data_IF_344465569640
#
_entry.id   IF_344465569640
#
_cell.length_a   1.000
_cell.length_b   1.000
_cell.length_c   1.000
_cell.angle_alpha   90.00
_cell.angle_beta   90.00
_cell.angle_gamma   90.00
#
_symmetry.space_group_name_H-M   'P 1'
#
loop_
_entity.id
_entity.type
_entity.pdbx_description
1 polymer ?
#
# COMPACT_ATOMS: atom_id res chain seq x y z
N UNK A 1 -7.99 4.05 38.28
CA UNK A 1 -9.17 3.59 37.52
C UNK A 1 -8.83 5.23 35.87
N UNK A 2 -8.29 4.73 35.07
CA UNK A 2 -8.10 5.62 34.05
C UNK A 2 -8.38 4.67 32.70
N UNK A 3 -9.18 5.18 32.49
CA UNK A 3 -9.63 4.68 30.98
C UNK A 3 -9.13 5.55 29.90
N UNK A 4 -7.37 5.35 29.16
CA UNK A 4 -7.01 6.38 28.36
C UNK A 4 -8.15 6.11 27.30
N UNK A 5 -8.96 7.23 26.47
CA UNK A 5 -9.56 7.39 25.39
C UNK A 5 -8.07 6.87 23.82
N UNK A 6 -8.21 5.66 23.70
CA UNK A 6 -7.61 5.11 22.91
C UNK A 6 -7.65 6.23 21.49
N UNK A 7 -7.24 7.27 20.96
CA UNK A 7 -6.42 7.45 19.97
C UNK A 7 -6.69 6.91 18.71
N UNK A 8 -7.76 6.74 18.22
CA UNK A 8 -7.55 6.03 17.13
C UNK A 8 -6.46 6.85 15.72
N UNK A 9 -5.86 5.87 16.32
CA UNK A 9 -4.27 6.52 15.45
C UNK A 9 -4.29 6.09 14.21
N UNK A 10 -5.10 6.38 13.40
CA UNK A 10 -5.32 6.35 11.27
C UNK A 10 -4.64 7.09 11.12
N UNK A 11 -3.39 6.85 10.21
CA UNK A 11 -2.29 8.01 9.71
C UNK A 11 -3.00 8.92 8.92
N UNK A 12 -2.89 10.49 9.26
CA UNK A 12 -3.55 11.08 8.10
C UNK A 12 -3.04 11.56 7.03
N UNK A 13 -3.26 12.03 5.92
CA UNK A 13 -2.75 11.91 4.64
C UNK A 13 -1.28 12.71 4.26
N UNK A 14 -1.08 13.67 5.47
CA UNK A 14 0.20 14.20 5.34
C UNK A 14 0.86 13.09 5.20
N UNK A 15 0.80 12.29 6.75
CA UNK A 15 1.88 10.98 7.12
C UNK A 15 2.14 10.04 6.05
N UNK A 16 0.96 9.78 5.31
CA UNK A 16 1.03 8.87 4.26
C UNK A 16 1.68 9.25 3.12
N UNK A 17 1.92 10.54 2.90
CA UNK A 17 2.87 11.35 1.52
C UNK A 17 3.87 11.34 2.29
N UNK A 18 4.69 11.75 3.67
CA UNK A 18 5.64 11.72 3.95
C UNK A 18 6.46 10.26 3.81
N UNK A 19 5.49 9.21 4.23
CA UNK A 19 5.83 7.81 4.13
C UNK A 19 6.43 7.63 2.27
N UNK A 20 5.64 8.16 1.11
CA UNK A 20 5.67 7.86 0.02
C UNK A 20 6.68 8.39 -0.34
N UNK A 21 7.36 9.88 0.13
CA UNK A 21 8.41 10.77 -0.91
C UNK A 21 9.47 10.19 -0.02
N UNK A 22 9.47 9.48 1.57
CA UNK A 22 10.57 8.80 1.91
C UNK A 22 11.12 7.57 1.34
N UNK A 23 10.13 7.00 1.36
CA UNK A 23 10.57 5.61 -0.15
C UNK A 23 10.86 6.30 -1.19
N UNK A 24 10.54 7.00 -2.21
CA UNK A 24 11.08 7.62 -2.99
C UNK A 24 12.41 8.26 -2.69
N UNK A 25 12.79 8.79 -1.66
CA UNK A 25 14.11 9.10 -1.70
C UNK A 25 14.89 8.24 -1.14
N UNK A 26 14.71 6.94 -0.91
CA UNK A 26 15.62 5.65 -0.20
C UNK A 26 16.20 4.74 -1.36
N UNK A 27 17.52 4.36 -1.14
CA UNK A 27 17.89 3.34 -2.47
C UNK A 27 17.30 1.88 -1.83
N UNK A 28 16.96 1.31 -2.79
CA UNK A 28 16.67 -0.22 -2.89
C UNK A 28 17.37 -0.93 -2.38
N UNK A 29 16.84 -2.01 -1.11
CA UNK A 29 17.83 -3.26 -0.31
C UNK A 29 18.10 -4.19 -1.36
N UNK A 30 19.02 -4.53 -1.22
CA UNK A 30 20.00 -5.52 -2.31
C UNK A 30 19.31 -7.35 -1.69
N UNK A 31 18.76 -7.25 -0.36
CA UNK A 31 18.23 -8.52 -0.20
C UNK A 31 16.32 -8.08 -0.39
N UNK A 32 15.48 -9.15 -0.28
CA UNK A 32 14.14 -9.10 0.31
C UNK A 32 13.86 -8.95 2.21
N UNK A 33 13.38 -8.12 2.44
CA UNK A 33 13.20 -8.40 3.87
C UNK A 33 11.40 -7.94 4.58
N UNK A 34 11.52 -7.59 5.94
CA UNK A 34 10.67 -6.41 6.55
C UNK A 34 11.27 -4.81 6.33
N UNK A 35 10.28 -4.27 6.57
CA UNK A 35 10.94 -2.74 6.79
C UNK A 35 10.30 -2.25 8.14
N UNK A 36 10.39 -0.92 8.31
CA UNK A 36 9.28 -0.40 9.60
C UNK A 36 8.10 -0.05 9.35
N UNK A 37 7.43 0.08 8.14
CA UNK A 37 6.37 0.35 7.90
C UNK A 37 5.93 -0.63 6.62
N UNK A 38 6.46 -1.92 5.97
CA UNK A 38 6.08 -3.09 5.50
C UNK A 38 7.20 -3.87 5.40
N UNK A 39 7.33 -4.25 3.75
CA UNK A 39 8.37 -4.75 3.04
C UNK A 39 8.96 -4.05 2.07
N UNK A 40 10.32 -4.84 1.37
CA UNK A 40 11.33 -4.17 0.65
C UNK A 40 12.25 -5.31 -0.04
N UNK A 41 12.64 -4.68 -0.78
CA UNK A 41 13.81 -5.89 -1.70
C UNK A 41 14.49 -4.95 -3.02
N UNK A 42 15.08 -6.05 -4.26
CA UNK A 42 15.63 -5.65 -4.87
C UNK A 42 14.39 -4.16 -5.69
N UNK A 43 15.03 -3.03 -5.96
CA UNK A 43 13.91 -2.46 -6.42
C UNK A 43 12.94 -2.06 -6.38
N UNK A 44 12.40 -2.53 -4.91
CA UNK A 44 11.03 -1.94 -4.86
C UNK A 44 11.18 -1.49 -2.91
N UNK A 45 10.08 -1.19 -2.76
CA UNK A 45 9.54 -0.92 -1.21
C UNK A 45 8.10 -0.69 -1.38
N UNK A 46 7.52 -1.12 -0.28
CA UNK A 46 6.09 -1.78 0.38
C UNK A 46 5.51 -1.11 1.33
N UNK A 47 4.64 0.01 1.42
CA UNK A 47 4.43 0.19 2.43
C UNK A 47 3.00 -0.08 3.12
N UNK A 48 2.51 -0.68 4.06
CA UNK A 48 1.36 -0.28 5.05
C UNK A 48 0.82 0.60 5.49
N UNK A 49 -0.10 1.72 5.03
CA UNK A 49 -0.16 2.96 5.12
C UNK A 49 -1.25 3.26 6.25
N UNK A 50 -1.85 2.64 6.58
CA UNK A 50 -2.51 2.01 7.99
C UNK A 50 -2.24 2.23 9.43
N UNK A 51 -1.05 2.02 8.94
CA UNK A 51 -0.10 1.52 10.91
C UNK A 51 -0.31 -0.21 10.48
N UNK A 52 0.77 -0.99 10.68
CA UNK A 52 0.42 -2.18 11.48
C UNK A 52 -0.77 -2.13 12.24
N UNK A 53 -1.66 -2.87 12.58
CA UNK A 53 -2.92 -3.50 12.99
C UNK A 53 -2.18 -4.15 14.33
N UNK A 54 -2.15 -3.08 15.18
CA UNK A 54 -1.34 -3.96 16.40
C UNK A 54 -1.55 -5.15 16.96
N UNK A 55 -0.84 -6.30 17.32
CA UNK A 55 -0.84 -7.67 17.74
C UNK A 55 -2.00 -7.70 18.28
N UNK A 56 -2.70 -6.49 19.20
CA UNK A 56 -3.93 -6.79 19.91
C UNK A 56 -5.21 -6.43 19.15
N UNK A 57 -5.40 -7.12 17.99
CA UNK A 57 -6.88 -6.90 17.70
C UNK A 57 -7.26 -8.31 16.64
N UNK A 58 -6.69 -9.51 16.86
CA UNK A 58 -7.22 -10.16 16.31
C UNK A 58 -8.58 -11.30 16.76
N UNK A 59 -8.57 -10.51 17.90
CA UNK A 59 -9.72 -10.76 19.17
C UNK A 59 -10.90 -9.94 19.62
N UNK A 60 -10.87 -9.06 18.37
CA UNK A 60 -12.04 -8.01 18.58
C UNK A 60 -12.86 -7.74 17.20
N UNK A 61 -13.20 -8.52 16.36
CA UNK A 61 -14.00 -8.63 15.36
C UNK A 61 -15.75 -9.24 15.88
N UNK A 62 -15.76 -7.48 16.85
CA UNK A 62 -17.57 -7.69 16.98
C UNK A 62 -18.26 -7.36 15.97
N UNK A 63 -19.17 -8.11 15.36
CA UNK A 63 -20.51 -8.04 13.85
C UNK A 63 -20.43 -6.53 13.94
N UNK A 64 -20.01 -5.73 12.92
CA UNK A 64 -20.00 -4.24 13.11
C UNK A 64 -18.63 -3.31 12.73
N UNK A 65 -17.39 -3.59 13.28
CA UNK A 65 -16.38 -2.75 13.00
C UNK A 65 -15.38 -2.78 12.46
N UNK A 66 -15.65 -4.00 11.48
CA UNK A 66 -14.99 -4.61 10.37
C UNK A 66 -15.74 -3.58 9.36
N UNK A 67 -16.47 -2.41 8.77
CA UNK A 67 -17.25 -2.20 7.98
C UNK A 67 -17.15 -0.42 8.17
N UNK A 68 -17.16 -0.17 9.47
CA UNK A 68 -16.28 1.07 9.63
C UNK A 68 -14.86 0.99 9.23
N UNK A 69 -14.08 0.30 9.76
CA UNK A 69 -12.63 -0.08 9.55
C UNK A 69 -12.31 0.24 8.07
N UNK A 70 -12.98 -0.77 6.96
CA UNK A 70 -13.00 -0.61 5.81
C UNK A 70 -13.73 0.78 5.00
N UNK A 71 -14.26 1.34 5.63
CA UNK A 71 -15.30 2.80 5.12
C UNK A 71 -13.48 3.76 5.32
N UNK A 72 -13.03 4.11 6.67
CA UNK A 72 -12.37 4.59 6.75
C UNK A 72 -11.12 4.51 6.17
N UNK A 73 -10.50 3.07 5.77
CA UNK A 73 -9.55 2.84 4.79
C UNK A 73 -9.81 3.42 3.62
N UNK A 74 -11.15 3.32 3.48
CA UNK A 74 -12.13 3.95 1.87
C UNK A 74 -11.31 5.50 1.35
N UNK A 75 -11.81 5.97 2.57
CA UNK A 75 -11.71 7.51 2.70
C UNK A 75 -10.30 7.87 2.70
N UNK A 76 -9.57 7.21 3.19
CA UNK A 76 -8.05 7.83 3.64
C UNK A 76 -7.47 7.36 2.04
N UNK A 77 -8.00 6.08 1.59
CA UNK A 77 -7.38 6.31 0.20
C UNK A 77 -8.27 7.01 -0.76
N UNK A 78 -8.83 7.57 -0.93
CA UNK A 78 -9.64 8.44 -1.69
C UNK A 78 -8.99 9.32 -1.58
N UNK A 79 -9.12 10.22 0.22
CA UNK A 79 -8.28 11.55 -0.07
C UNK A 79 -6.24 11.58 0.00
N UNK A 80 -5.80 10.47 -0.23
CA UNK A 80 -4.43 10.01 -0.46
C UNK A 80 -4.43 10.06 -2.15
N UNK A 81 -5.56 9.82 -2.88
CA UNK A 81 -5.39 9.70 -4.15
C UNK A 81 -5.95 11.49 -4.82
N UNK A 82 -6.61 11.51 -4.32
CA UNK A 82 -6.81 13.12 -4.33
C UNK A 82 -5.92 14.38 -4.34
N UNK A 83 -4.79 13.91 -3.04
CA UNK A 83 -4.24 15.02 -3.35
C UNK A 83 -2.71 14.62 -4.08
N UNK A 84 -2.70 13.13 -4.66
CA UNK A 84 -2.13 12.69 -5.49
C UNK A 84 -2.09 13.23 -6.80
N UNK A 85 -3.43 12.96 -7.21
CA UNK A 85 -3.38 13.97 -8.28
C UNK A 85 -3.44 14.73 -8.82
N UNK A 86 -3.29 15.84 -7.80
CA UNK A 86 -3.06 17.12 -7.55
C UNK A 86 -1.86 17.46 -7.88
N UNK A 87 -1.19 16.62 -7.24
CA UNK A 87 0.62 17.13 -7.53
C UNK A 87 1.17 16.22 -8.70
N UNK A 88 0.58 15.41 -8.88
CA UNK A 88 1.20 14.67 -9.97
C UNK A 88 0.42 14.02 -11.53
N UNK A 89 -0.96 14.85 -11.66
CA UNK A 89 -1.83 14.44 -12.79
C UNK A 89 -2.91 13.38 -12.14
N UNK A 90 -3.16 12.85 -13.26
CA UNK A 90 -4.41 11.46 -13.26
C UNK A 90 -3.48 10.24 -13.39
N UNK A 91 -3.73 9.67 -12.76
CA UNK A 91 -3.15 8.14 -12.50
C UNK A 91 -3.60 7.49 -13.45
N UNK A 92 -2.67 6.64 -13.79
CA UNK A 92 -2.88 5.19 -14.74
C UNK A 92 -4.01 4.43 -13.82
N UNK A 93 -4.76 4.01 -14.01
CA UNK A 93 -5.39 2.51 -13.40
C UNK A 93 -5.07 1.80 -13.81
N UNK A 94 -4.46 0.73 -13.34
CA UNK A 94 -3.51 -0.69 -13.62
C UNK A 94 -4.51 -1.81 -12.70
N UNK A 95 -4.73 -2.99 -14.05
CA UNK A 95 -5.23 -4.04 -13.01
C UNK A 95 -4.16 -5.39 -13.11
N UNK A 96 -3.96 -6.07 -12.05
CA UNK A 96 -3.36 -7.07 -12.04
C UNK A 96 -4.15 -8.11 -12.11
N UNK A 97 -5.06 -8.68 -12.76
CA UNK A 97 -5.86 -10.07 -13.14
C UNK A 97 -5.26 -10.82 -14.10
N UNK A 98 -4.06 -9.89 -15.15
CA UNK A 98 -3.22 -10.76 -16.31
C UNK A 98 -2.08 -11.08 -15.10
N UNK A 99 -1.62 -10.58 -14.73
CA UNK A 99 -0.35 -10.64 -13.46
C UNK A 99 -0.65 -11.67 -12.72
N UNK A 100 -1.45 -12.01 -11.92
CA UNK A 100 -2.24 -13.24 -11.37
C UNK A 100 -2.50 -14.37 -11.84
N UNK A 101 -3.17 -14.61 -13.28
CA UNK A 101 -3.08 -15.56 -13.97
C UNK A 101 -1.54 -15.96 -14.62
N UNK A 102 -0.60 -15.04 -14.74
CA UNK A 102 0.45 -15.53 -15.18
C UNK A 102 1.30 -16.19 -14.06
N UNK A 103 1.01 -15.87 -12.92
CA UNK A 103 1.45 -16.63 -11.26
C UNK A 103 0.80 -18.05 -10.64
N UNK A 104 -0.21 -17.99 -11.66
CA UNK A 104 -1.14 -19.03 -11.63
C UNK A 104 -0.81 -20.42 -12.43
N UNK A 105 -0.07 -19.36 -13.42
CA UNK A 105 0.23 -20.66 -14.45
C UNK A 105 2.09 -21.00 -13.94
N UNK A 106 2.36 -20.61 -13.34
CA UNK A 106 4.10 -20.80 -12.70
C UNK A 106 4.92 -19.64 -13.45
N UNK A 107 4.46 -18.86 -14.03
CA UNK A 107 5.11 -17.68 -14.70
C UNK A 107 6.21 -16.86 -14.16
N UNK A 108 7.60 -16.34 -14.60
CA UNK A 108 8.23 -15.89 -13.77
C UNK A 108 7.58 -14.50 -14.10
N UNK A 109 6.94 -13.57 -12.80
CA UNK A 109 6.48 -12.31 -12.84
C UNK A 109 7.99 -11.83 -11.67
N UNK A 110 8.15 -10.38 -12.00
CA UNK A 110 9.40 -9.71 -11.14
C UNK A 110 7.89 -8.96 -9.72
N UNK A 111 9.22 -9.42 -8.73
CA UNK A 111 8.41 -8.70 -7.11
C UNK A 111 8.80 -6.80 -7.89
N UNK A 112 7.82 -6.01 -7.23
CA UNK A 112 6.70 -6.52 -6.48
C UNK A 112 5.49 -6.81 -6.86
N UNK A 113 5.49 -6.90 -8.26
CA UNK A 113 4.12 -7.06 -9.04
C UNK A 113 3.55 -8.58 -8.73
N UNK A 114 4.57 -9.72 -8.53
CA UNK A 114 3.59 -11.11 -8.22
C UNK A 114 3.24 -10.59 -6.53
N UNK A 115 3.79 -10.37 -5.38
CA UNK A 115 3.08 -10.12 -4.36
C UNK A 115 1.46 -9.02 -4.79
N UNK A 116 1.85 -8.22 -5.50
CA UNK A 116 0.61 -7.70 -5.21
C UNK A 116 -0.61 -8.41 -6.32
N UNK A 117 -0.68 -8.86 -7.04
CA UNK A 117 -1.37 -9.53 -7.69
C UNK A 117 -1.70 -10.91 -6.88
N UNK A 118 -1.39 -11.13 -5.51
CA UNK A 118 -1.97 -12.31 -4.79
C UNK A 118 -2.74 -11.57 -4.07
N UNK A 119 -2.73 -9.82 -3.58
CA UNK A 119 -3.32 -9.15 -2.61
C UNK A 119 -4.54 -8.47 -3.00
N UNK A 120 -4.41 -7.80 -4.63
CA UNK A 120 -5.06 -6.78 -5.00
C UNK A 120 -5.44 -6.76 -6.10
N UNK A 121 -6.34 -5.98 -6.70
CA UNK A 121 -6.86 -6.45 -8.15
C UNK A 121 -6.37 -5.19 -9.02
N UNK A 122 -6.55 -3.97 -7.88
CA UNK A 122 -6.67 -2.84 -9.20
C UNK A 122 -5.62 -1.36 -8.51
N UNK A 123 -4.85 -1.06 -8.55
CA UNK A 123 -3.77 -0.33 -8.82
C UNK A 123 -3.91 1.64 -9.56
N UNK A 124 -3.60 2.33 -8.53
CA UNK A 124 -3.83 3.91 -9.43
C UNK A 124 -1.99 3.96 -9.30
N UNK A 125 -1.48 4.10 -10.79
CA UNK A 125 -0.29 4.19 -10.98
C UNK A 125 0.21 5.93 -11.64
N UNK A 126 1.65 6.09 -10.79
CA UNK A 126 2.44 7.06 -11.21
C UNK A 126 3.78 6.79 -12.00
N UNK A 127 4.06 7.51 -13.48
CA UNK A 127 5.55 7.13 -13.02
C UNK A 127 6.26 8.56 -12.90
N UNK A 128 7.09 8.84 -12.21
CA UNK A 128 8.06 10.23 -11.40
C UNK A 128 9.28 9.77 -11.63
N UNK A 129 10.14 10.19 -12.49
CA UNK A 129 11.63 9.91 -13.21
C UNK A 129 11.79 8.93 -13.24
N UNK A 130 12.26 8.60 -12.29
CA UNK A 130 12.83 6.48 -12.88
C UNK A 130 12.07 5.73 -11.93
N UNK A 131 10.98 6.22 -11.26
CA UNK A 131 10.80 5.38 -9.99
C UNK A 131 8.76 5.19 -10.39
N UNK A 132 8.37 4.07 -10.89
CA UNK A 132 7.11 3.98 -10.24
C UNK A 132 6.21 3.89 -8.93
N UNK A 133 5.29 4.72 -8.80
CA UNK A 133 4.39 4.70 -7.22
C UNK A 133 3.65 4.38 -7.85
N UNK A 134 2.83 3.03 -6.77
CA UNK A 134 1.61 2.76 -7.22
C UNK A 134 0.63 2.59 -5.79
N UNK A 135 -0.55 2.98 -5.46
CA UNK A 135 -1.34 3.40 -4.21
C UNK A 135 -2.49 2.04 -4.73
N UNK A 136 -3.47 1.53 -3.84
CA UNK A 136 -3.74 0.36 -3.59
C UNK A 136 -4.41 -0.52 -2.57
N UNK A 137 -5.56 -0.40 -2.60
CA UNK A 137 -6.59 -1.25 -1.23
C UNK A 137 -6.62 -1.99 -1.11
N UNK A 138 -6.41 -3.38 -0.60
CA UNK A 138 -6.65 -4.57 -0.01
C UNK A 138 -8.32 -4.21 1.18
N UNK A 139 -8.73 -5.55 1.34
CA UNK A 139 -9.54 -5.86 2.21
C UNK A 139 -9.10 -5.09 3.62
N UNK A 140 -7.29 -5.36 3.63
CA UNK A 140 -7.14 -5.32 5.26
C UNK A 140 -6.44 -4.33 4.95
N UNK A 141 -5.81 -3.40 4.18
CA UNK A 141 -4.80 -2.24 4.19
C UNK A 141 -5.07 -1.74 3.23
N UNK A 142 -4.53 -0.35 3.11
CA UNK A 142 -3.90 0.64 1.76
C UNK A 142 -2.62 0.40 2.03
N UNK A 143 -1.94 0.27 0.85
CA UNK A 143 -0.87 -0.24 0.50
C UNK A 143 0.03 0.98 -0.84
N UNK A 144 1.42 1.26 -0.29
CA UNK A 144 2.04 2.14 -1.23
C UNK A 144 3.31 1.24 -1.79
N UNK A 145 3.47 1.47 -3.14
CA UNK A 145 5.09 1.15 -3.53
C UNK A 145 5.29 1.61 -4.60
N UNK A 146 6.88 1.89 -4.01
CA UNK A 146 7.28 2.90 -4.98
C UNK A 146 8.72 1.49 -5.12
N UNK A 147 8.92 1.41 -7.15
CA UNK A 147 10.08 0.39 -7.67
C UNK A 147 10.18 0.81 -9.15
N UNK A 148 11.33 0.14 -9.12
CA UNK A 148 12.39 1.19 -10.79
C UNK A 148 11.50 -0.50 -11.38
N UNK A 149 11.08 -1.38 -10.97
CA UNK A 149 10.64 -2.57 -11.48
C UNK A 149 9.33 -2.32 -12.91
N UNK A 150 9.35 -2.11 -13.85
CA UNK A 150 8.09 -2.19 -15.14
C UNK A 150 6.54 -2.90 -14.61
N UNK A 151 5.69 -2.37 -14.75
CA UNK A 151 4.42 -3.16 -14.37
C UNK A 151 4.30 -4.18 -15.77
N UNK A 152 4.03 -5.28 -15.29
CA UNK A 152 3.46 -6.55 -16.40
C UNK A 152 3.22 -6.57 -17.59
#
# INVERSE_FOLDING_TARGET
MSVRAGLLGGMTTAQHLDTIDLLRSRAFPAEPGPSDVGSQGPGFHVAELNGQFGDDGADGYEDGDGDAAADQRAQEHGALLNVLERRWGEPDIFSLASTRLRVERDEEVPDPWRRLSEQMEWLHLWRIEDRWIAVGLTRFQLLAVVTETEPP
#
